data_IF_560953729605
#
_entry.id   IF_560953729605
#
_cell.length_a   1.000
_cell.length_b   1.000
_cell.length_c   1.000
_cell.angle_alpha   90.00
_cell.angle_beta   90.00
_cell.angle_gamma   90.00
#
_symmetry.space_group_name_H-M   'P 1'
#
loop_
_entity.id
_entity.type
_entity.pdbx_description
1 polymer ?
#
# COMPACT_ATOMS: atom_id res chain seq x y z
N UNK A 1 7.63 12.19 15.81
CA UNK A 1 7.14 12.02 15.11
C UNK A 1 7.26 10.43 15.31
N UNK A 2 8.09 9.91 15.86
CA UNK A 2 8.39 8.39 16.41
C UNK A 2 6.93 7.56 16.87
N UNK A 3 5.92 8.66 18.03
CA UNK A 3 4.90 7.88 18.40
C UNK A 3 3.54 7.91 17.69
N UNK A 4 3.91 8.25 16.42
CA UNK A 4 3.01 7.65 14.94
C UNK A 4 2.87 6.64 14.43
N UNK A 5 4.37 6.11 14.56
CA UNK A 5 4.48 4.65 14.04
C UNK A 5 4.26 3.73 14.72
N UNK A 6 3.04 3.08 13.80
CA UNK A 6 2.08 2.30 14.16
C UNK A 6 0.71 2.42 14.70
N UNK A 7 0.35 3.95 14.80
CA UNK A 7 -0.88 4.50 15.19
C UNK A 7 -1.95 3.96 14.57
N UNK A 8 -3.14 3.51 15.03
CA UNK A 8 -4.51 3.15 14.49
C UNK A 8 -4.40 4.21 13.23
N UNK A 9 -4.35 5.72 13.36
CA UNK A 9 -4.63 6.36 12.53
C UNK A 9 -4.50 6.69 11.72
N UNK A 10 -2.91 6.62 11.56
CA UNK A 10 -1.95 6.86 10.08
C UNK A 10 -2.39 5.34 9.87
N UNK A 11 -2.62 4.11 9.98
CA UNK A 11 -2.18 2.92 9.34
C UNK A 11 -3.95 2.99 8.80
N UNK A 12 -5.14 3.08 9.05
CA UNK A 12 -6.22 3.33 8.61
C UNK A 12 -6.16 4.23 7.48
N UNK A 13 -5.44 5.75 7.98
CA UNK A 13 -5.39 6.21 7.08
C UNK A 13 -4.91 5.74 5.67
N UNK A 14 -3.62 5.42 5.15
CA UNK A 14 -2.70 4.97 4.82
C UNK A 14 -3.37 4.11 3.76
N UNK A 15 -4.41 2.65 4.44
CA UNK A 15 -5.17 1.84 3.50
C UNK A 15 -5.91 2.49 2.72
N UNK A 16 -6.53 3.62 3.08
CA UNK A 16 -7.65 4.48 2.03
C UNK A 16 -7.04 5.05 1.04
N UNK A 17 -5.74 5.86 1.45
CA UNK A 17 -5.37 6.44 0.57
C UNK A 17 -4.32 5.73 -0.72
N UNK A 18 -4.03 4.10 -0.36
CA UNK A 18 -4.04 3.16 -1.00
C UNK A 18 -4.86 2.77 -2.13
N UNK A 19 -6.13 2.59 -1.27
CA UNK A 19 -7.53 2.24 -2.28
C UNK A 19 -7.77 3.42 -3.07
N UNK A 20 -7.92 4.31 -3.10
CA UNK A 20 -8.09 5.67 -3.64
C UNK A 20 -6.88 6.14 -5.08
N UNK A 21 -5.69 5.64 -4.41
CA UNK A 21 -4.88 5.97 -5.33
C UNK A 21 -4.50 4.75 -6.74
N UNK A 22 -4.89 3.48 -6.54
CA UNK A 22 -5.11 2.40 -6.90
C UNK A 22 -6.35 2.34 -7.98
N UNK A 23 -7.22 3.19 -7.49
CA UNK A 23 -8.46 3.26 -8.12
C UNK A 23 -8.35 3.86 -9.28
N UNK A 24 -7.27 5.34 -9.06
CA UNK A 24 -7.03 6.12 -10.11
C UNK A 24 -6.12 5.49 -10.96
N UNK A 25 -5.27 4.64 -10.82
CA UNK A 25 -4.37 4.32 -11.31
C UNK A 25 -4.99 3.33 -12.21
N UNK A 26 -5.73 2.91 -12.11
CA UNK A 26 -6.87 1.14 -12.85
C UNK A 26 -7.63 2.13 -13.52
N UNK A 27 -8.00 3.42 -13.60
CA UNK A 27 -8.83 4.32 -14.34
C UNK A 27 -8.24 4.88 -15.45
N UNK A 28 -7.05 4.81 -15.37
CA UNK A 28 -5.81 5.88 -16.37
C UNK A 28 -5.46 4.69 -17.17
N UNK A 29 -5.10 3.70 -16.53
CA UNK A 29 -4.12 2.01 -17.23
C UNK A 29 -5.36 1.61 -18.25
N UNK A 30 -6.95 1.61 -17.48
CA UNK A 30 -8.01 1.33 -18.59
C UNK A 30 -7.92 2.15 -19.80
N UNK A 31 -8.00 3.62 -19.66
CA UNK A 31 -7.88 4.56 -20.73
C UNK A 31 -6.35 4.98 -21.93
N UNK A 32 -4.89 4.31 -20.89
CA UNK A 32 -3.79 4.67 -21.65
C UNK A 32 -3.59 3.01 -22.59
N UNK A 33 -3.82 1.90 -21.75
CA UNK A 33 -3.50 0.72 -22.12
C UNK A 33 -2.36 0.61 -20.62
N UNK A 34 -1.74 -0.95 -21.10
CA UNK A 34 -1.11 -1.66 -19.79
C UNK A 34 0.41 -0.94 -19.73
N UNK A 35 1.36 -0.46 -18.66
CA UNK A 35 2.64 0.34 -18.68
C UNK A 35 2.96 -0.89 -18.02
N UNK A 36 4.32 -1.15 -18.73
CA UNK A 36 5.65 -1.99 -17.59
C UNK A 36 6.40 -1.58 -17.25
N UNK A 37 6.17 -1.46 -15.99
CA UNK A 37 7.15 -0.57 -14.67
C UNK A 37 7.21 -1.88 -14.20
N UNK A 38 8.61 -2.07 -12.94
CA UNK A 38 8.82 -2.82 -12.14
C UNK A 38 8.28 -2.10 -10.87
N UNK A 39 7.60 -2.97 -9.74
CA UNK A 39 7.25 -2.24 -8.57
C UNK A 39 8.44 -2.49 -7.81
N UNK A 40 9.12 -1.08 -7.44
CA UNK A 40 9.99 -0.93 -6.34
C UNK A 40 10.13 -1.99 -5.32
N UNK A 41 8.89 -1.72 -4.68
CA UNK A 41 8.93 -2.70 -3.57
C UNK A 41 9.46 -4.40 -3.68
N UNK A 42 8.23 -4.65 -4.97
CA UNK A 42 8.74 -6.09 -5.40
C UNK A 42 9.54 -6.33 -6.60
N UNK A 43 10.64 -6.11 -6.64
CA UNK A 43 10.96 -5.85 -8.29
C UNK A 43 10.84 -6.93 -8.87
N UNK A 44 10.52 -8.57 -8.72
CA UNK A 44 9.80 -9.54 -9.23
C UNK A 44 8.65 -9.33 -10.09
N UNK A 45 7.94 -8.10 -9.53
CA UNK A 45 6.97 -8.01 -10.00
C UNK A 45 6.58 -7.07 -10.90
N UNK A 46 5.41 -6.66 -12.13
CA UNK A 46 5.19 -5.52 -12.74
C UNK A 46 4.11 -4.66 -11.40
N UNK A 47 4.32 -3.38 -11.43
CA UNK A 47 3.70 -2.31 -10.32
C UNK A 47 2.27 -2.89 -10.37
N UNK A 48 1.79 -3.29 -11.52
CA UNK A 48 -0.13 -3.16 -11.82
C UNK A 48 -0.15 -5.22 -11.71
N UNK A 49 0.83 -5.81 -11.31
CA UNK A 49 0.34 -7.31 -11.00
C UNK A 49 0.41 -7.50 -9.44
N UNK A 50 0.83 -6.53 -8.96
CA UNK A 50 1.03 -6.49 -7.20
C UNK A 50 -0.64 -6.52 -6.86
N UNK A 51 -0.69 -7.17 -5.80
CA UNK A 51 -2.39 -7.44 -5.17
C UNK A 51 -2.57 -6.69 -4.33
N UNK A 52 -2.90 -5.32 -4.45
CA UNK A 52 -3.30 -4.14 -3.50
C UNK A 52 -4.25 -4.69 -2.23
N UNK A 53 -5.38 -5.45 -2.62
CA UNK A 53 -6.47 -6.15 -2.10
C UNK A 53 -5.74 -7.06 -0.66
N UNK A 54 -4.70 -7.87 -1.29
CA UNK A 54 -3.89 -9.12 -0.29
C UNK A 54 -2.72 -8.09 0.46
N UNK A 55 -2.22 -7.04 0.35
CA UNK A 55 -1.89 -5.92 0.94
C UNK A 55 -2.61 -5.66 1.87
N UNK A 56 -3.83 -4.68 1.54
CA UNK A 56 -5.19 -4.13 2.53
C UNK A 56 -5.44 -5.38 3.31
N UNK A 57 -5.61 -7.13 2.92
CA UNK A 57 -5.80 -7.49 3.87
C UNK A 57 -5.20 -8.03 5.25
N UNK A 58 -4.06 -7.86 4.54
CA UNK A 58 -2.81 -8.51 5.23
C UNK A 58 -2.02 -7.24 6.34
N UNK A 59 -2.13 -6.28 5.97
CA UNK A 59 -1.44 -5.31 6.85
C UNK A 59 -2.63 -4.53 7.51
N UNK A 60 -2.92 -4.13 8.23
CA UNK A 60 -4.65 -3.54 9.05
C UNK A 60 -3.56 -3.42 10.77
N UNK A 61 -4.30 -2.35 11.45
CA UNK A 61 -3.60 -2.56 12.88
C UNK A 61 -4.77 -3.04 13.46
N UNK A 62 -4.13 -4.09 14.68
CA UNK A 62 -3.67 -5.32 15.23
C UNK A 62 -3.21 -5.26 17.08
N UNK A 63 -3.75 -5.80 17.65
CA UNK A 63 -3.20 -5.48 18.98
C UNK A 63 -1.79 -5.93 19.05
N UNK A 64 -0.57 -5.83 18.36
CA UNK A 64 0.55 -5.92 18.93
C UNK A 64 1.36 -4.68 17.90
N UNK A 65 2.16 -4.23 18.62
CA UNK A 65 2.62 -2.82 18.12
C UNK A 65 3.66 -3.14 17.53
N UNK A 66 4.46 -4.17 17.65
CA UNK A 66 5.43 -4.70 16.70
C UNK A 66 5.32 -4.61 14.92
N UNK A 67 3.76 -5.61 15.22
CA UNK A 67 2.86 -6.00 13.55
C UNK A 67 2.45 -4.75 13.37
N UNK A 68 1.81 -4.08 14.24
CA UNK A 68 1.18 -2.56 13.83
C UNK A 68 2.99 -1.54 12.95
N UNK A 69 3.71 -1.74 13.88
CA UNK A 69 4.90 -0.73 13.40
C UNK A 69 5.19 -1.38 12.21
N UNK A 70 5.15 -2.36 11.86
CA UNK A 70 5.66 -3.35 10.27
C UNK A 70 4.52 -3.24 9.30
N UNK A 71 3.06 -3.00 9.97
CA UNK A 71 2.00 -2.70 8.89
C UNK A 71 1.95 -1.00 8.22
N UNK A 72 2.35 -0.19 9.07
CA UNK A 72 2.74 1.21 8.80
C UNK A 72 3.89 1.55 7.94
N UNK A 73 4.56 0.40 8.14
CA UNK A 73 5.79 0.81 7.24
C UNK A 73 5.79 0.65 5.98
N UNK A 74 5.09 -1.19 5.97
CA UNK A 74 4.75 -1.56 4.29
C UNK A 74 3.60 -1.01 3.96
N UNK A 75 2.69 -0.54 4.45
CA UNK A 75 1.56 0.63 3.86
C UNK A 75 2.52 1.71 3.25
N UNK A 76 3.13 2.45 3.83
CA UNK A 76 4.05 3.65 3.51
C UNK A 76 4.66 3.32 2.34
N UNK A 77 5.37 2.10 2.52
CA UNK A 77 6.63 1.85 1.37
C UNK A 77 5.17 1.47 -0.15
N UNK A 78 4.50 0.86 -0.07
CA UNK A 78 3.48 0.83 -1.41
C UNK A 78 3.06 1.98 -1.90
N UNK A 79 2.79 3.27 -0.89
CA UNK A 79 2.40 4.87 -1.35
C UNK A 79 3.36 5.48 -2.41
N UNK A 80 4.68 4.83 -2.14
CA UNK A 80 5.93 5.35 -3.11
C UNK A 80 6.17 4.58 -4.00
N UNK A 81 5.44 3.23 -4.06
CA UNK A 81 5.91 2.05 -5.20
C UNK A 81 4.82 2.50 -6.27
#
# INVERSE_FOLDING_TARGET
MAHLLGSKVCIDSLRVDIDDLQNVIYDIIGKTGSIKCHSWKFPDKLATDVDINEILERYQYGKNDLDNQVSHIILFEIIID
#
